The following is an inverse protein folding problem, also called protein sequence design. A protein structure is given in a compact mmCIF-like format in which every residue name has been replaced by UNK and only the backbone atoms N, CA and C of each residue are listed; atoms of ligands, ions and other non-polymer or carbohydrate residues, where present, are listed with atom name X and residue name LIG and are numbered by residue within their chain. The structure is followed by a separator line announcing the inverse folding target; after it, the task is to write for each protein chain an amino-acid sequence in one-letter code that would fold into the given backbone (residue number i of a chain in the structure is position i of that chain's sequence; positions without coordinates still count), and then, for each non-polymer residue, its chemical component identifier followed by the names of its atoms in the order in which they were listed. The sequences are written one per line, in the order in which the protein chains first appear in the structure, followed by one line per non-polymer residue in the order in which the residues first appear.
data_IF_409491037959
#
_entry.id   IF_409491037959
#
_cell.length_a   1.000
_cell.length_b   1.000
_cell.length_c   1.000
_cell.angle_alpha   90.00
_cell.angle_beta   90.00
_cell.angle_gamma   90.00
#
_symmetry.space_group_name_H-M   'P 1'
#
loop_
_entity.id
_entity.type
_entity.pdbx_description
1 polymer ?
#
# COMPACT_ATOMS: atom_id res chain seq x y z
N UNK A 1 -29.89 24.28 7.39
CA UNK A 1 -29.43 25.23 6.14
C UNK A 1 -28.64 24.20 5.23
N UNK A 2 -29.23 24.09 4.44
CA UNK A 2 -28.54 22.90 2.95
C UNK A 2 -27.26 23.42 2.77
N UNK A 3 -25.86 23.35 3.56
CA UNK A 3 -25.04 23.19 2.79
C UNK A 3 -24.61 22.87 1.62
N UNK A 4 -23.99 24.66 1.01
CA UNK A 4 -24.20 24.04 -0.86
C UNK A 4 -22.79 23.44 -1.26
N UNK A 5 -22.82 22.33 -1.00
CA UNK A 5 -21.61 21.41 -1.76
C UNK A 5 -21.51 21.26 -3.05
N UNK A 6 -20.62 20.77 -3.78
CA UNK A 6 -20.54 20.00 -5.11
C UNK A 6 -20.27 18.65 -4.82
N UNK A 7 -20.68 17.72 -5.49
CA UNK A 7 -20.98 15.83 -5.31
C UNK A 7 -21.52 15.33 -6.64
N UNK A 8 -20.29 14.61 -6.92
CA UNK A 8 -20.73 14.14 -7.79
C UNK A 8 -19.71 12.60 -8.09
N UNK A 9 -19.15 12.03 -9.56
CA UNK A 9 -18.60 11.13 -9.79
C UNK A 9 -17.12 11.34 -10.70
N UNK A 10 -15.48 11.17 -10.24
CA UNK A 10 -14.44 11.51 -11.40
C UNK A 10 -15.37 10.96 -12.61
N UNK A 11 -16.07 9.49 -13.09
CA UNK A 11 -16.73 9.52 -14.15
C UNK A 11 -17.35 10.39 -15.10
N UNK A 12 -18.03 11.43 -14.43
CA UNK A 12 -19.08 12.33 -14.57
C UNK A 12 -18.17 13.67 -15.13
N UNK A 13 -17.43 13.94 -13.81
CA UNK A 13 -16.11 14.80 -13.63
C UNK A 13 -14.57 14.90 -13.04
N UNK A 14 -13.54 14.51 -14.13
CA UNK A 14 -12.64 13.93 -13.74
C UNK A 14 -11.91 14.86 -12.35
N UNK A 15 -11.10 14.31 -12.15
CA UNK A 15 -10.18 15.15 -10.60
C UNK A 15 -9.27 16.25 -11.46
N UNK A 16 -8.47 16.37 -12.58
CA UNK A 16 -8.48 17.57 -13.50
C UNK A 16 -9.65 18.31 -13.37
N UNK A 17 -10.70 18.34 -14.09
CA UNK A 17 -11.62 19.22 -14.02
C UNK A 17 -12.06 19.38 -12.68
N UNK A 18 -12.15 18.80 -11.59
CA UNK A 18 -12.15 19.16 -10.16
C UNK A 18 -11.50 20.05 -10.13
N UNK A 19 -10.09 19.61 -10.08
CA UNK A 19 -9.27 20.98 -9.34
C UNK A 19 -9.03 22.37 -10.50
N UNK A 20 -8.73 21.99 -11.37
CA UNK A 20 -9.43 23.23 -12.41
C UNK A 20 -10.43 24.10 -12.19
N UNK A 21 -11.98 23.60 -11.52
CA UNK A 21 -12.98 24.29 -11.22
C UNK A 21 -12.44 25.00 -9.77
N UNK A 22 -12.25 24.08 -9.07
CA UNK A 22 -11.78 24.50 -7.91
C UNK A 22 -10.73 25.85 -7.59
N UNK A 23 -9.45 25.91 -8.76
CA UNK A 23 -8.77 26.86 -8.66
C UNK A 23 -8.94 28.08 -9.42
N UNK A 24 -9.58 27.71 -10.54
CA UNK A 24 -10.35 29.12 -11.42
C UNK A 24 -11.49 29.81 -10.82
N UNK A 25 -12.47 28.61 -10.07
CA UNK A 25 -13.42 29.68 -9.13
C UNK A 25 -13.04 29.94 -7.68
N UNK A 26 -11.67 29.88 -7.53
CA UNK A 26 -10.85 30.67 -5.94
C UNK A 26 -12.16 29.22 -5.02
N UNK A 27 -12.59 28.40 -5.09
CA UNK A 27 -12.93 28.02 -4.07
C UNK A 27 -12.17 27.13 -2.99
N UNK A 28 -12.82 27.83 -1.64
CA UNK A 28 -12.29 27.25 -0.43
C UNK A 28 -13.34 25.83 0.33
N UNK A 29 -13.00 25.22 0.77
CA UNK A 29 -13.20 23.87 1.33
C UNK A 29 -12.57 22.75 1.05
N UNK A 30 -13.15 21.22 1.50
CA UNK A 30 -12.67 20.15 1.82
C UNK A 30 -13.04 19.17 0.74
N UNK A 31 -12.37 18.61 -0.13
CA UNK A 31 -12.96 17.78 -1.82
C UNK A 31 -12.35 16.50 -0.70
N UNK A 32 -13.58 15.65 -0.94
CA UNK A 32 -13.33 14.51 0.11
C UNK A 32 -14.02 13.55 -1.09
N UNK A 33 -13.01 11.92 -1.74
CA UNK A 33 -12.72 11.17 -2.13
C UNK A 33 -13.46 9.98 -1.43
N UNK A 34 -14.41 8.87 -1.83
CA UNK A 34 -14.91 7.91 -1.49
C UNK A 34 -13.97 6.83 -1.90
N UNK A 35 -13.29 6.52 -1.30
CA UNK A 35 -12.37 5.42 -1.26
C UNK A 35 -11.23 4.95 -2.33
N UNK A 36 -10.03 4.76 -2.93
CA UNK A 36 -9.20 3.73 -3.20
C UNK A 36 -8.18 3.96 -2.45
N UNK A 37 -7.30 2.59 -2.80
CA UNK A 37 -6.21 2.17 -1.61
C UNK A 37 -5.39 3.77 -1.91
N UNK A 38 -5.29 4.29 -0.19
CA UNK A 38 -3.79 5.10 -0.15
C UNK A 38 -2.64 4.58 -0.69
N UNK A 39 -1.47 5.22 -1.02
CA UNK A 39 -0.52 4.88 -1.79
C UNK A 39 0.93 5.12 -0.31
N UNK A 40 1.41 3.73 -0.21
CA UNK A 40 2.30 3.57 1.13
C UNK A 40 3.66 4.91 1.23
N UNK A 41 3.27 4.73 2.49
CA UNK A 41 4.18 6.03 3.19
C UNK A 41 5.68 5.68 2.45
N UNK A 42 6.70 6.67 2.02
CA UNK A 42 7.64 6.91 2.01
C UNK A 42 8.71 6.95 2.96
N UNK A 43 9.64 5.91 3.41
CA UNK A 43 10.38 6.03 4.71
C UNK A 43 11.80 6.42 3.86
N UNK A 44 11.81 7.36 4.32
CA UNK A 44 13.71 7.87 4.18
C UNK A 44 14.59 7.59 4.87
N UNK A 45 14.27 6.42 5.80
CA UNK A 45 15.19 6.04 6.60
C UNK A 45 16.10 7.13 7.54
N UNK A 46 15.30 8.62 7.89
CA UNK A 46 16.07 9.10 8.82
C UNK A 46 15.58 8.81 10.23
N UNK A 47 15.20 7.98 10.60
CA UNK A 47 14.84 7.55 12.17
C UNK A 47 14.75 6.12 12.40
N UNK A 48 15.70 5.60 13.18
CA UNK A 48 15.84 4.01 13.33
C UNK A 48 14.13 3.36 13.84
N UNK A 49 14.24 2.47 14.16
CA UNK A 49 13.05 1.49 14.09
C UNK A 49 12.56 1.63 15.56
N UNK A 50 13.55 1.82 16.41
CA UNK A 50 13.49 1.87 17.95
C UNK A 50 12.92 3.42 18.10
N UNK A 51 13.39 4.37 17.26
CA UNK A 51 13.05 5.86 17.47
C UNK A 51 11.90 5.60 17.14
N UNK A 52 11.15 5.33 15.68
CA UNK A 52 9.47 5.41 15.55
C UNK A 52 8.98 4.57 16.46
N UNK A 53 9.87 3.06 17.14
CA UNK A 53 8.71 2.59 18.12
C UNK A 53 8.09 4.04 19.29
N UNK A 54 9.08 4.43 19.70
CA UNK A 54 8.98 5.05 21.07
C UNK A 54 8.34 6.14 20.83
N UNK A 55 8.13 6.63 19.09
CA UNK A 55 7.14 7.72 18.40
C UNK A 55 6.13 7.48 18.80
N UNK A 56 5.87 6.14 18.18
CA UNK A 56 4.06 5.45 17.61
C UNK A 56 3.55 5.39 19.28
N UNK A 57 4.46 4.43 19.98
CA UNK A 57 3.90 4.34 21.52
C UNK A 57 3.39 5.57 22.18
N UNK A 58 4.37 7.21 22.31
CA UNK A 58 3.54 8.08 22.62
C UNK A 58 2.29 8.65 22.28
N UNK A 59 2.99 8.32 20.51
CA UNK A 59 1.22 8.93 19.69
C UNK A 59 -0.28 7.89 20.52
N UNK A 60 -0.26 6.76 20.53
CA UNK A 60 -1.04 6.59 20.58
C UNK A 60 -1.43 6.62 22.38
N UNK A 61 -0.91 6.93 23.57
CA UNK A 61 -0.85 7.72 24.51
C UNK A 61 -0.89 8.91 24.68
N UNK A 62 -0.84 9.71 23.93
CA UNK A 62 -1.32 11.13 24.01
C UNK A 62 -2.19 12.04 23.08
N UNK A 63 -2.05 11.27 21.53
CA UNK A 63 -2.79 11.31 20.32
C UNK A 63 -2.33 12.57 19.71
N UNK A 64 -1.01 13.03 19.87
CA UNK A 64 -0.22 14.21 19.14
C UNK A 64 0.27 13.15 18.50
N UNK A 65 0.56 14.57 16.83
CA UNK A 65 0.62 14.45 15.65
C UNK A 65 2.25 13.37 15.86
N UNK A 66 2.43 12.15 14.98
CA UNK A 66 3.29 11.84 14.67
C UNK A 66 4.91 12.80 14.29
N UNK A 67 4.57 13.80 13.36
CA UNK A 67 5.17 14.65 12.93
C UNK A 67 5.77 15.63 14.48
N UNK A 68 4.87 16.16 15.22
CA UNK A 68 5.43 16.22 16.25
C UNK A 68 6.22 16.00 17.59
N UNK A 69 5.83 15.12 17.54
CA UNK A 69 5.99 14.16 18.31
C UNK A 69 8.12 13.87 18.34
N UNK A 70 8.10 13.54 16.81
CA UNK A 70 9.35 13.44 16.29
C UNK A 70 10.33 14.49 16.53
N UNK A 71 9.98 15.95 16.10
CA UNK A 71 10.38 17.31 16.26
C UNK A 71 10.47 17.56 18.03
N UNK A 72 9.65 17.21 18.55
CA UNK A 72 10.01 17.32 20.10
C UNK A 72 11.18 16.44 20.78
N UNK A 73 11.57 15.60 20.44
CA UNK A 73 12.55 15.01 20.51
C UNK A 73 13.49 14.81 19.90
N UNK A 74 13.46 16.15 19.34
CA UNK A 74 14.81 16.63 18.22
C UNK A 74 15.26 15.46 16.86
N UNK A 75 14.31 14.49 17.13
CA UNK A 75 15.14 13.67 16.02
C UNK A 75 14.51 13.85 14.44
N UNK A 76 13.94 14.91 14.23
CA UNK A 76 13.76 15.36 12.83
C UNK A 76 13.60 16.65 12.79
N UNK A 77 13.91 17.95 11.80
CA UNK A 77 13.32 18.99 11.51
C UNK A 77 12.18 19.89 11.95
N UNK A 78 11.23 20.51 11.75
CA UNK A 78 9.96 20.74 11.80
C UNK A 78 9.75 21.59 10.16
N UNK A 79 11.16 21.85 9.15
CA UNK A 79 11.37 21.81 8.30
C UNK A 79 10.93 20.97 6.87
N UNK A 80 11.65 19.69 7.42
CA UNK A 80 12.09 18.56 7.32
C UNK A 80 10.61 17.50 7.33
N UNK A 81 10.18 17.44 8.25
CA UNK A 81 8.60 17.13 8.58
C UNK A 81 7.75 18.04 7.98
N UNK A 82 7.80 19.15 7.07
CA UNK A 82 6.77 20.26 6.42
C UNK A 82 7.45 19.46 5.06
N UNK A 83 8.61 19.39 4.57
CA UNK A 83 9.10 18.68 3.32
C UNK A 83 8.66 17.50 3.23
N UNK A 84 8.66 16.06 3.67
CA UNK A 84 7.72 15.11 3.71
C UNK A 84 6.33 14.92 3.63
N UNK A 85 6.15 15.65 4.20
CA UNK A 85 4.51 16.13 4.10
C UNK A 85 3.86 16.21 3.09
N UNK A 86 4.57 17.86 2.24
CA UNK A 86 4.15 18.17 1.20
C UNK A 86 4.41 16.52 -0.11
N UNK A 87 5.14 16.09 0.11
CA UNK A 87 6.10 15.41 -1.14
C UNK A 87 4.78 14.20 -0.68
N UNK A 88 4.41 13.71 0.88
CA UNK A 88 3.39 12.52 0.82
C UNK A 88 1.79 13.11 0.16
N UNK A 89 1.87 14.66 0.86
CA UNK A 89 0.37 15.12 0.20
C UNK A 89 0.45 15.04 -1.89
N UNK A 90 1.92 15.99 -1.99
CA UNK A 90 1.76 15.56 -3.53
C UNK A 90 1.79 14.14 -4.28
N UNK A 91 2.25 12.81 -3.34
CA UNK A 91 2.15 11.58 -4.30
C UNK A 91 0.72 10.72 -4.17
N UNK A 92 -0.15 11.15 -3.38
CA UNK A 92 -1.24 11.02 -2.54
C UNK A 92 -1.97 11.43 -3.58
N UNK A 93 -2.34 13.08 -4.16
CA UNK A 93 -2.83 13.82 -4.76
C UNK A 93 -2.36 13.02 -6.46
N UNK A 94 -1.15 12.93 -6.70
CA UNK A 94 -1.00 12.53 -8.40
C UNK A 94 -1.49 10.93 -8.53
N UNK A 95 -1.67 10.20 -7.46
CA UNK A 95 -2.08 8.96 -7.71
C UNK A 95 -3.73 8.80 -7.68
N UNK A 96 -4.30 9.61 -7.50
CA UNK A 96 -5.69 10.00 -7.52
C UNK A 96 -6.19 10.15 -9.03
N UNK A 97 -5.06 10.65 -10.26
CA UNK A 97 -5.34 10.67 -11.47
C UNK A 97 -5.46 9.64 -12.18
N UNK A 98 -4.99 8.84 -11.38
CA UNK A 98 -5.21 7.54 -12.01
C UNK A 98 -6.92 6.72 -11.88
N UNK A 99 -7.27 7.47 -11.07
CA UNK A 99 -8.55 6.73 -10.35
C UNK A 99 -9.58 7.17 -11.85
N UNK A 100 -10.07 6.50 -12.19
CA UNK A 100 -11.36 6.06 -13.25
C UNK A 100 -12.51 6.62 -12.41
N UNK A 101 -12.66 6.28 -11.22
CA UNK A 101 -14.17 6.03 -10.77
C UNK A 101 -14.15 6.32 -9.37
N UNK A 102 -14.54 6.59 -8.77
CA UNK A 102 -15.03 7.20 -7.00
C UNK A 102 -15.95 8.18 -6.86
N UNK A 103 -16.70 8.51 -6.38
CA UNK A 103 -17.55 9.45 -5.87
C UNK A 103 -16.52 10.67 -5.28
N UNK A 104 -17.27 11.54 -5.36
CA UNK A 104 -16.64 12.46 -4.44
C UNK A 104 -17.71 13.75 -4.09
N UNK A 105 -17.25 14.49 -2.80
CA UNK A 105 -17.89 15.58 -2.48
C UNK A 105 -17.17 16.87 -2.05
N UNK A 106 -17.28 17.98 -2.52
CA UNK A 106 -16.55 19.09 -2.48
C UNK A 106 -17.51 19.54 -1.07
N UNK A 107 -17.12 20.24 -0.21
CA UNK A 107 -18.06 21.08 1.25
C UNK A 107 -17.32 22.56 1.05
N UNK A 108 -17.87 23.41 0.63
CA UNK A 108 -17.48 24.57 0.45
C UNK A 108 -17.34 25.68 2.18
N UNK A 109 -16.24 25.88 2.16
CA UNK A 109 -15.63 26.94 3.79
C UNK A 109 -15.74 25.54 4.81
N UNK A 110 -15.76 24.60 4.36
CA UNK A 110 -15.56 23.78 5.67
C UNK A 110 -13.90 22.86 5.26
N UNK A 111 -13.60 22.60 6.91
CA UNK A 111 -11.82 22.18 6.88
C UNK A 111 -11.75 21.05 7.69
N UNK A 112 -11.75 20.02 7.20
CA UNK A 112 -11.63 18.61 7.67
C UNK A 112 -11.54 18.51 8.82
N UNK A 113 -12.34 17.55 9.76
CA UNK A 113 -12.14 18.14 11.26
C UNK A 113 -10.53 17.49 11.69
N UNK A 114 -9.90 17.77 12.95
CA UNK A 114 -8.92 17.46 13.34
C UNK A 114 -7.61 18.71 13.50
N UNK A 115 -6.49 18.74 13.57
CA UNK A 115 -5.52 19.23 13.68
C UNK A 115 -4.42 19.00 12.14
N UNK A 116 -4.45 20.09 11.72
CA UNK A 116 -4.26 19.78 10.35
C UNK A 116 -2.66 20.92 9.77
N UNK A 117 -2.04 19.89 9.36
CA UNK A 117 -1.04 21.06 8.41
C UNK A 117 -0.88 21.34 7.26
N UNK A 118 -0.82 22.64 7.14
CA UNK A 118 -1.86 23.13 5.87
C UNK A 118 0.07 22.84 5.16
N UNK A 119 -0.31 22.86 3.94
CA UNK A 119 0.87 22.66 2.48
C UNK A 119 0.04 23.98 1.44
N UNK A 120 1.09 24.33 1.01
CA UNK A 120 0.50 25.40 -0.23
C UNK A 120 1.18 24.05 -1.40
N UNK A 121 0.74 24.13 -2.59
CA UNK A 121 0.73 23.33 -4.03
C UNK A 121 -0.27 24.41 -4.79
N UNK A 122 0.76 24.84 -5.94
CA UNK A 122 -0.40 25.77 -7.47
C UNK A 122 -0.51 24.48 -7.97
N UNK A 123 -2.08 24.45 -8.08
CA UNK A 123 -3.09 23.64 -8.45
C UNK A 123 -2.61 23.42 -10.09
N UNK A 124 -1.63 24.40 -10.61
CA UNK A 124 -1.30 24.20 -12.34
C UNK A 124 -0.14 23.14 -11.95
N UNK A 125 0.69 23.63 -11.06
CA UNK A 125 1.72 22.40 -10.76
C UNK A 125 0.96 21.00 -10.84
N UNK A 126 0.20 20.97 -10.00
CA UNK A 126 -0.65 19.65 -9.84
C UNK A 126 -0.93 19.22 -11.03
N UNK A 127 -1.65 19.86 -12.07
CA UNK A 127 -2.75 19.85 -13.20
C UNK A 127 -1.28 18.45 -14.04
N UNK A 128 -0.18 19.31 -14.35
CA UNK A 128 0.63 19.70 -14.96
C UNK A 128 1.23 18.15 -14.66
N UNK A 129 2.02 17.71 -13.77
CA UNK A 129 2.49 16.90 -13.54
C UNK A 129 1.79 15.78 -13.02
N UNK A 130 0.02 15.38 -12.71
CA UNK A 130 -0.70 14.61 -12.34
C UNK A 130 -0.99 14.25 -14.10
N UNK A 131 -1.20 15.10 -15.11
CA UNK A 131 -1.44 14.54 -16.61
C UNK A 131 -0.11 13.82 -17.16
N UNK A 132 1.04 14.19 -16.85
CA UNK A 132 2.12 13.78 -17.26
C UNK A 132 2.11 12.35 -16.74
N UNK A 133 2.47 12.27 -15.47
CA UNK A 133 2.28 11.17 -15.08
C UNK A 133 1.34 9.70 -15.20
N UNK A 134 -0.24 10.10 -15.36
CA UNK A 134 -1.03 9.63 -16.06
C UNK A 134 -0.60 9.20 -17.26
N UNK A 135 -0.50 9.67 -18.34
CA UNK A 135 0.63 9.26 -19.88
C UNK A 135 1.63 8.50 -19.37
N UNK A 136 2.57 8.56 -18.97
CA UNK A 136 3.49 7.97 -18.60
C UNK A 136 2.78 6.61 -18.16
N UNK A 137 2.16 6.66 -16.90
CA UNK A 137 1.40 5.16 -16.40
C UNK A 137 0.90 4.21 -17.07
N UNK A 138 0.14 5.04 -18.31
CA UNK A 138 -0.41 4.26 -19.74
C UNK A 138 0.81 3.92 -20.43
N UNK A 139 2.20 4.26 -20.68
CA UNK A 139 2.59 3.28 -20.79
C UNK A 139 3.89 2.78 -20.19
N UNK A 140 3.64 2.74 -19.29
CA UNK A 140 4.06 1.87 -18.42
C UNK A 140 3.51 0.55 -18.42
N UNK A 141 2.19 0.95 -18.27
CA UNK A 141 1.29 -0.27 -18.52
C UNK A 141 1.35 -1.43 -19.57
N UNK A 142 1.57 -0.51 -20.78
CA UNK A 142 1.94 -1.32 -22.05
C UNK A 142 3.29 -2.37 -21.86
N UNK A 143 4.18 -1.84 -20.96
CA UNK A 143 5.18 -2.62 -21.00
C UNK A 143 5.27 -3.86 -19.67
N UNK A 144 4.45 -3.34 -18.80
CA UNK A 144 4.35 -4.00 -17.13
C UNK A 144 2.82 -3.71 -17.30
N UNK A 145 2.48 -5.05 -17.74
CA UNK A 145 0.93 -4.81 -17.89
C UNK A 145 0.25 -4.91 -16.43
N UNK A 146 0.78 -5.81 -15.35
CA UNK A 146 0.41 -6.09 -14.20
C UNK A 146 1.56 -6.34 -12.86
N UNK A 147 1.51 -6.76 -11.86
CA UNK A 147 2.52 -6.36 -10.23
C UNK A 147 3.05 -7.54 -10.29
N UNK A 148 2.42 -8.48 -11.15
CA UNK A 148 3.01 -9.96 -11.06
C UNK A 148 3.95 -10.20 -12.21
N UNK A 149 4.44 -9.47 -12.86
CA UNK A 149 5.80 -9.45 -14.12
C UNK A 149 7.07 -10.39 -13.58
N UNK A 150 7.48 -10.63 -13.92
CA UNK A 150 9.18 -10.88 -13.88
C UNK A 150 9.99 -10.18 -14.89
N UNK A 151 11.00 -9.13 -13.91
CA UNK A 151 11.77 -9.06 -14.63
C UNK A 151 13.22 -9.13 -14.85
N UNK A 152 14.09 -9.25 -15.88
CA UNK A 152 15.72 -10.19 -16.01
C UNK A 152 16.60 -9.35 -16.33
N UNK A 153 17.93 -8.84 -16.05
CA UNK A 153 18.83 -8.31 -16.49
C UNK A 153 19.32 -8.92 -17.87
N UNK A 154 19.61 -8.14 -18.65
CA UNK A 154 19.53 -8.40 -20.32
C UNK A 154 21.32 -8.43 -19.91
N UNK A 155 22.06 -8.84 -21.05
CA UNK A 155 23.75 -8.83 -20.90
C UNK A 155 24.33 -7.44 -21.45
N UNK A 156 23.50 -6.44 -21.16
CA UNK A 156 24.11 -4.83 -21.54
C UNK A 156 24.20 -4.64 -20.24
N UNK A 157 25.01 -3.93 -20.58
CA UNK A 157 25.78 -3.31 -19.24
C UNK A 157 24.94 -1.96 -18.17
N UNK A 158 24.68 -2.13 -17.67
CA UNK A 158 24.33 -0.55 -16.90
C UNK A 158 25.20 0.21 -17.38
N UNK A 159 24.06 1.46 -17.87
CA UNK A 159 25.57 2.79 -18.26
C UNK A 159 25.74 3.37 -17.08
N UNK A 160 26.84 4.39 -16.84
CA UNK A 160 27.87 4.87 -16.03
C UNK A 160 27.03 6.15 -15.42
N UNK A 161 26.06 6.82 -16.46
CA UNK A 161 25.05 7.51 -15.83
C UNK A 161 23.86 7.23 -15.04
N UNK A 162 23.78 5.81 -15.14
CA UNK A 162 22.63 5.56 -14.70
C UNK A 162 23.18 4.51 -12.97
N UNK A 163 24.29 4.02 -13.45
CA UNK A 163 24.89 3.27 -12.32
C UNK A 163 25.57 4.38 -10.98
N UNK A 164 25.35 5.36 -11.50
CA UNK A 164 25.80 6.58 -10.72
C UNK A 164 25.15 6.87 -9.52
N UNK A 165 23.29 6.99 -9.92
CA UNK A 165 22.49 7.46 -9.25
C UNK A 165 21.79 6.55 -8.65
N UNK A 166 21.76 6.39 -7.10
CA UNK A 166 21.79 5.89 -6.09
C UNK A 166 20.78 4.56 -6.09
N UNK A 167 19.31 5.77 -6.52
CA UNK A 167 17.78 5.01 -6.71
C UNK A 167 17.76 4.30 -7.88
N UNK A 168 17.68 4.41 -9.15
CA UNK A 168 17.93 3.72 -10.27
C UNK A 168 18.88 2.32 -9.87
N UNK A 169 20.46 2.91 -9.57
CA UNK A 169 21.18 1.87 -9.39
C UNK A 169 20.44 0.69 -8.09
N UNK A 170 19.75 1.18 -7.13
CA UNK A 170 19.01 -0.13 -6.09
C UNK A 170 18.04 -0.53 -7.22
N UNK A 171 17.05 0.16 -7.63
CA UNK A 171 15.91 -0.40 -8.12
C UNK A 171 16.64 -1.61 -9.15
N UNK A 172 17.77 -1.51 -9.91
CA UNK A 172 18.46 -2.41 -10.86
C UNK A 172 18.81 -3.34 -10.22
N UNK A 173 19.51 -3.23 -8.63
CA UNK A 173 19.99 -4.30 -8.06
C UNK A 173 19.10 -5.10 -7.17
N UNK A 174 18.10 -4.68 -7.48
CA UNK A 174 16.56 -5.25 -6.76
C UNK A 174 16.13 -6.26 -7.54
N UNK A 175 16.31 -6.52 -9.38
CA UNK A 175 16.37 -7.42 -10.15
C UNK A 175 16.98 -8.71 -10.50
N UNK A 176 16.41 -9.71 -10.25
CA UNK A 176 17.27 -10.98 -10.03
C UNK A 176 16.54 -12.16 -11.06
N UNK A 177 15.45 -11.97 -11.73
CA UNK A 177 14.88 -12.95 -12.30
C UNK A 177 13.93 -13.81 -11.57
N UNK A 178 13.44 -13.53 -10.54
CA UNK A 178 12.38 -13.91 -10.44
C UNK A 178 11.79 -13.52 -8.98
N UNK A 179 12.45 -12.42 -8.42
CA UNK A 179 11.42 -11.13 -7.69
C UNK A 179 10.25 -11.18 -9.07
N UNK A 180 9.03 -10.23 -8.52
CA UNK A 180 7.94 -10.46 -9.22
C UNK A 180 8.38 -8.27 -9.31
N UNK A 181 7.29 -7.83 -10.32
CA UNK A 181 7.20 -6.07 -9.75
C UNK A 181 6.58 -5.61 -8.72
N UNK A 182 5.77 -6.66 -8.01
CA UNK A 182 4.87 -6.19 -6.30
C UNK A 182 6.21 -6.28 -5.34
N UNK A 183 6.81 -7.39 -5.49
CA UNK A 183 8.23 -7.97 -4.77
C UNK A 183 8.99 -6.65 -4.55
N UNK A 184 9.55 -6.35 -5.68
CA UNK A 184 10.25 -5.04 -6.38
C UNK A 184 10.20 -3.70 -5.57
N UNK A 185 8.71 -3.26 -6.01
CA UNK A 185 7.93 -2.18 -5.39
C UNK A 185 7.99 -2.15 -4.07
N UNK A 186 7.66 -3.23 -3.47
CA UNK A 186 7.78 -3.23 -1.93
C UNK A 186 8.87 -3.32 -1.00
N UNK A 187 10.23 -3.75 -1.78
CA UNK A 187 11.19 -4.12 -1.62
C UNK A 187 12.27 -2.63 -1.35
N UNK A 188 11.85 -2.13 -2.50
CA UNK A 188 12.44 -0.42 -2.60
C UNK A 188 11.77 0.70 -1.88
N UNK A 189 10.99 0.54 -0.94
CA UNK A 189 10.62 1.31 -0.17
C UNK A 189 10.16 2.36 -0.81
N UNK A 190 9.49 3.09 -1.69
CA UNK A 190 9.92 3.63 -2.18
C UNK A 190 8.03 3.46 -3.03
N UNK A 191 7.74 5.10 -3.86
CA UNK A 191 6.15 5.10 -4.57
C UNK A 191 6.44 3.65 -5.47
N UNK A 192 5.13 3.45 -6.27
CA UNK A 192 4.82 2.24 -6.76
C UNK A 192 5.86 3.08 -7.97
N UNK A 193 4.56 4.08 -8.49
CA UNK A 193 4.86 5.21 -9.45
C UNK A 193 6.36 5.54 -9.93
N UNK A 194 7.26 5.64 -8.62
CA UNK A 194 8.76 5.87 -9.29
C UNK A 194 9.59 4.53 -9.73
N UNK A 195 9.09 3.59 -8.78
CA UNK A 195 9.84 2.32 -9.40
C UNK A 195 9.17 1.98 -10.57
N UNK A 196 8.12 2.11 -10.80
CA UNK A 196 7.97 1.84 -12.06
C UNK A 196 8.49 2.39 -13.28
N UNK A 197 8.85 3.78 -13.17
CA UNK A 197 8.73 4.62 -14.41
C UNK A 197 10.23 4.20 -14.39
N UNK A 198 11.28 3.86 -13.32
CA UNK A 198 12.84 3.38 -13.64
C UNK A 198 12.77 2.25 -14.17
N UNK A 199 12.07 0.96 -13.94
CA UNK A 199 11.91 -0.13 -14.57
C UNK A 199 11.31 0.04 -15.88
N UNK A 200 10.51 0.88 -16.14
CA UNK A 200 9.78 1.13 -17.65
C UNK A 200 11.42 1.24 -18.58
N UNK A 201 12.00 2.63 -18.11
CA UNK A 201 13.15 2.94 -18.54
C UNK A 201 14.22 2.35 -18.76
N UNK A 202 14.21 1.66 -17.53
CA UNK A 202 15.53 0.51 -18.07
C UNK A 202 15.15 -0.80 -19.41
N UNK A 203 14.04 -1.13 -19.35
CA UNK A 203 13.37 -1.87 -20.08
C UNK A 203 13.33 -1.45 -21.94
N UNK A 204 12.88 -0.49 -21.59
CA UNK A 204 12.77 0.23 -23.39
C UNK A 204 13.99 0.36 -23.41
N UNK A 205 14.95 0.79 -22.82
CA UNK A 205 16.65 1.11 -23.28
C UNK A 205 17.67 -0.45 -23.01
N UNK A 206 16.75 -1.31 -22.94
CA UNK A 206 17.38 -2.98 -23.24
C UNK A 206 18.12 -3.36 -21.99
N UNK A 207 17.99 -2.65 -21.12
CA UNK A 207 19.04 -3.15 -19.47
C UNK A 207 18.11 -4.44 -19.16
N UNK A 208 16.99 -4.37 -18.95
CA UNK A 208 16.11 -4.72 -18.65
C UNK A 208 15.16 -5.83 -19.73
N UNK A 209 14.60 -6.88 -19.37
CA UNK A 209 13.72 -7.80 -20.39
C UNK A 209 12.52 -7.96 -18.82
N UNK A 210 11.46 -8.30 -19.82
CA UNK A 210 9.89 -8.86 -19.66
C UNK A 210 10.34 -10.47 -19.36
N UNK A 211 10.52 -11.33 -18.18
CA UNK A 211 10.68 -12.64 -18.59
C UNK A 211 9.40 -12.92 -19.29
N UNK A 212 9.49 -14.54 -20.10
CA UNK A 212 8.18 -15.36 -20.22
C UNK A 212 7.88 -16.22 -19.32
N UNK A 213 7.60 -15.29 -17.98
CA UNK A 213 6.60 -15.75 -16.47
C UNK A 213 5.11 -15.61 -17.20
N UNK A 214 4.45 -16.96 -17.97
CA UNK A 214 3.05 -16.63 -18.78
C UNK A 214 1.94 -16.38 -17.85
N UNK A 215 1.38 -15.28 -18.04
CA UNK A 215 0.12 -15.83 -18.95
C UNK A 215 -0.43 -16.96 -18.52
N UNK A 216 -0.87 -17.07 -17.18
CA UNK A 216 -1.44 -18.41 -16.91
C UNK A 216 -2.91 -17.98 -16.11
N UNK A 217 -3.87 -16.84 -16.94
CA UNK A 217 -4.42 -16.32 -16.39
C UNK A 217 -5.74 -16.50 -17.34
N UNK A 218 -5.65 -16.39 -18.55
CA UNK A 218 -6.76 -16.15 -19.56
C UNK A 218 -6.83 -17.58 -20.24
N UNK A 219 -7.09 -18.67 -19.79
CA UNK A 219 -7.84 -19.97 -19.99
C UNK A 219 -8.44 -21.44 -18.88
N UNK A 220 -9.37 -21.20 -18.64
CA UNK A 220 -10.44 -21.89 -18.13
C UNK A 220 -11.25 -22.18 -18.72
N UNK A 221 -12.34 -23.33 -18.34
CA UNK A 221 -13.45 -23.73 -18.55
C UNK A 221 -14.59 -23.29 -17.51
N UNK A 222 -16.10 -23.41 -17.83
CA UNK A 222 -17.21 -22.88 -17.36
C UNK A 222 -17.42 -23.09 -15.97
N UNK A 223 -16.71 -23.99 -14.73
CA UNK A 223 -16.64 -23.52 -13.38
C UNK A 223 -15.97 -22.53 -12.98
N UNK A 224 -15.16 -21.74 -13.37
CA UNK A 224 -14.75 -20.33 -13.15
C UNK A 224 -15.30 -18.72 -13.43
N UNK A 225 -16.22 -19.17 -13.78
CA UNK A 225 -17.11 -17.98 -14.11
C UNK A 225 -17.30 -17.54 -12.52
N UNK A 226 -17.21 -15.82 -12.53
CA UNK A 226 -17.33 -14.96 -11.79
C UNK A 226 -18.55 -15.44 -10.63
N UNK A 227 -19.78 -16.17 -11.11
CA UNK A 227 -21.15 -15.95 -10.57
C UNK A 227 -20.93 -17.31 -9.96
N UNK A 228 -20.20 -18.34 -10.70
CA UNK A 228 -19.92 -19.28 -9.96
C UNK A 228 -18.79 -19.20 -8.46
N UNK A 229 -18.32 -18.61 -8.34
CA UNK A 229 -16.96 -18.58 -7.51
C UNK A 229 -17.60 -17.04 -6.80
N UNK A 230 -18.37 -16.18 -6.66
CA UNK A 230 -19.17 -15.80 -6.05
C UNK A 230 -20.44 -16.72 -5.29
N UNK A 231 -20.95 -17.38 -5.81
CA UNK A 231 -21.78 -18.59 -4.92
C UNK A 231 -21.07 -19.41 -3.79
N UNK A 232 -20.15 -20.36 -4.30
CA UNK A 232 -19.22 -21.03 -3.79
C UNK A 232 -18.62 -19.98 -2.33
N UNK A 233 -18.41 -18.92 -2.84
CA UNK A 233 -18.14 -18.02 -1.76
C UNK A 233 -18.81 -17.63 -0.77
N UNK A 234 -20.32 -17.14 -0.61
CA UNK A 234 -21.29 -17.46 -0.21
C UNK A 234 -21.67 -18.44 0.72
N UNK A 235 -21.51 -19.47 0.34
CA UNK A 235 -21.43 -20.85 0.92
C UNK A 235 -20.23 -21.45 2.23
N UNK A 236 -19.18 -20.70 1.68
CA UNK A 236 -17.73 -20.56 2.48
C UNK A 236 -18.27 -19.53 3.90
N UNK A 237 -18.73 -18.32 3.55
CA UNK A 237 -19.21 -17.38 4.07
C UNK A 237 -20.23 -18.14 5.53
N UNK A 238 -21.12 -18.79 4.93
CA UNK A 238 -21.98 -19.11 6.00
C UNK A 238 -21.40 -20.55 6.65
N UNK A 239 -20.59 -21.13 6.36
CA UNK A 239 -19.86 -22.04 6.82
C UNK A 239 -18.73 -21.92 8.13
N UNK A 240 -18.51 -20.55 8.16
CA UNK A 240 -17.66 -20.30 8.79
C UNK A 240 -15.80 -20.53 8.45
N UNK A 241 -16.06 -20.44 7.17
CA UNK A 241 -14.59 -20.94 6.38
C UNK A 241 -14.42 -19.03 5.59
N UNK A 242 -14.29 -18.22 6.48
CA UNK A 242 -13.87 -16.46 5.98
C UNK A 242 -12.65 -16.63 4.96
N UNK A 243 -11.62 -17.23 5.20
CA UNK A 243 -10.88 -17.31 4.64
C UNK A 243 -10.80 -18.22 3.28
N UNK A 244 -11.11 -19.36 3.11
CA UNK A 244 -11.04 -20.16 2.12
C UNK A 244 -12.43 -19.13 0.92
N UNK A 245 -13.41 -18.34 1.58
CA UNK A 245 -13.89 -17.22 0.86
C UNK A 245 -13.52 -16.32 0.22
N UNK A 246 -12.30 -15.28 0.69
CA UNK A 246 -11.13 -14.58 0.20
C UNK A 246 -10.93 -15.15 -0.90
N UNK A 247 -10.12 -16.25 -0.75
CA UNK A 247 -9.54 -16.67 -1.63
C UNK A 247 -10.19 -16.76 -3.11
N UNK A 248 -10.98 -17.53 -2.97
CA UNK A 248 -12.22 -17.65 -3.89
C UNK A 248 -12.78 -16.16 -4.49
N UNK A 249 -13.18 -15.29 -3.53
CA UNK A 249 -13.27 -13.97 -4.11
C UNK A 249 -12.54 -12.89 -4.83
N UNK A 250 -11.03 -13.72 -4.23
CA UNK A 250 -9.92 -13.08 -4.53
C UNK A 250 -9.41 -13.49 -6.55
N UNK A 251 -9.67 -14.67 -6.39
CA UNK A 251 -9.27 -15.78 -7.82
C UNK A 251 -11.36 -14.52 -8.27
N UNK A 252 -12.05 -14.04 -8.25
CA UNK A 252 -13.16 -14.30 -9.09
C UNK A 252 -12.92 -12.85 -8.92
N UNK A 253 -12.34 -11.77 -8.07
CA UNK A 253 -12.04 -10.25 -9.03
C UNK A 253 -11.00 -10.06 -10.03
N UNK A 254 -10.30 -11.25 -9.88
CA UNK A 254 -9.32 -11.27 -11.22
C UNK A 254 -9.56 -11.57 -12.63
N UNK A 255 -10.78 -12.41 -12.14
CA UNK A 255 -11.33 -12.78 -13.87
C UNK A 255 -12.66 -12.04 -14.05
N UNK A 256 -13.63 -11.39 -13.51
CA UNK A 256 -14.60 -10.34 -13.37
C UNK A 256 -14.10 -8.78 -12.59
N UNK A 257 -14.47 -7.64 -13.71
CA UNK A 257 -14.54 -6.46 -13.33
C UNK A 257 -14.92 -5.95 -11.65
N UNK A 258 -15.05 -4.59 -11.47
CA UNK A 258 -16.04 -4.16 -10.41
C UNK A 258 -17.34 -4.53 -10.40
N UNK A 259 -17.72 -5.49 -9.29
CA UNK A 259 -19.12 -6.05 -8.93
C UNK A 259 -18.96 -5.47 -7.85
N UNK A 260 -20.44 -4.58 -7.29
CA UNK A 260 -20.39 -4.36 -5.88
C UNK A 260 -21.16 -5.68 -5.01
N UNK A 261 -21.64 -6.48 -5.32
CA UNK A 261 -21.98 -7.52 -4.84
C UNK A 261 -21.23 -8.23 -4.22
N UNK A 262 -19.87 -8.52 -5.34
CA UNK A 262 -18.30 -9.19 -4.93
C UNK A 262 -17.97 -8.60 -3.77
N UNK A 263 -17.74 -7.12 -3.93
CA UNK A 263 -16.56 -6.21 -2.70
C UNK A 263 -17.50 -6.20 -1.65
N UNK A 264 -18.87 -6.51 -1.45
CA UNK A 264 -19.88 -6.62 -0.55
C UNK A 264 -19.50 -7.86 0.15
N UNK A 265 -19.58 -9.12 -0.52
CA UNK A 265 -18.98 -10.33 0.30
C UNK A 265 -17.57 -10.64 0.70
N UNK A 266 -16.54 -9.90 -0.13
CA UNK A 266 -15.10 -9.83 0.19
C UNK A 266 -15.14 -9.32 1.64
N UNK A 267 -15.97 -7.60 1.53
CA UNK A 267 -15.60 -7.16 3.21
C UNK A 267 -16.55 -8.00 3.83
N UNK A 268 -17.46 -8.62 3.84
CA UNK A 268 -18.11 -9.63 4.99
C UNK A 268 -17.03 -11.09 5.48
N UNK A 269 -16.47 -11.03 4.78
CA UNK A 269 -15.23 -12.39 4.43
C UNK A 269 -14.06 -11.46 5.90
N UNK A 270 -13.51 -10.45 5.34
CA UNK A 270 -12.81 -9.84 6.02
C UNK A 270 -12.58 -10.26 7.20
N UNK A 271 -13.96 -8.52 7.39
CA UNK A 271 -14.73 -8.52 8.91
C UNK A 271 -14.68 -10.13 9.82
N UNK A 272 -15.18 -10.79 9.19
CA UNK A 272 -15.32 -12.35 9.87
C UNK A 272 -14.09 -12.76 9.71
N UNK A 273 -12.99 -12.68 9.18
CA UNK A 273 -11.80 -13.23 9.28
C UNK A 273 -11.14 -12.42 10.42
N UNK A 274 -10.84 -11.48 10.18
CA UNK A 274 -10.34 -10.11 10.86
C UNK A 274 -10.54 -10.46 12.61
N UNK A 275 -12.28 -10.78 13.14
CA UNK A 275 -12.66 -11.41 14.36
C UNK A 275 -12.11 -12.41 15.17
N UNK A 276 -12.02 -13.35 13.75
CA UNK A 276 -12.14 -15.04 13.94
C UNK A 276 -10.45 -14.48 14.30
N UNK A 277 -9.84 -14.16 13.92
CA UNK A 277 -7.85 -14.06 13.82
C UNK A 277 -7.69 -13.74 14.84
N UNK A 278 -8.41 -12.42 15.38
CA UNK A 278 -7.97 -12.16 16.48
C UNK A 278 -8.54 -12.91 18.22
N UNK A 279 -9.29 -13.38 17.81
CA UNK A 279 -9.97 -14.18 18.94
C UNK A 279 -9.12 -15.77 18.79
N UNK A 280 -8.84 -15.60 18.03
CA UNK A 280 -8.45 -17.72 18.38
C UNK A 280 -7.34 -17.69 17.83
N UNK A 281 -6.09 -16.86 16.78
CA UNK A 281 -5.08 -17.15 16.43
C UNK A 281 -4.09 -16.12 16.48
N UNK A 282 -4.61 -14.61 16.84
CA UNK A 282 -3.19 -13.72 16.94
C UNK A 282 -3.76 -12.56 17.73
N UNK A 283 -4.02 -12.84 19.21
CA UNK A 283 -4.65 -11.89 19.93
C UNK A 283 -3.42 -10.51 19.96
N UNK A 284 -4.38 -9.16 19.79
CA UNK A 284 -4.10 -8.21 19.34
C UNK A 284 -2.93 -7.29 20.27
N UNK A 285 -2.75 -8.06 21.02
CA UNK A 285 -1.98 -7.53 22.54
C UNK A 285 -0.78 -7.94 22.80
N UNK A 286 -1.00 -9.42 22.04
CA UNK A 286 0.45 -10.45 22.10
C UNK A 286 1.80 -9.76 21.31
N UNK A 287 2.81 -10.06 21.80
CA UNK A 287 4.20 -9.75 21.03
C UNK A 287 4.83 -11.11 20.24
N UNK A 288 5.05 -10.83 19.07
CA UNK A 288 5.16 -12.07 18.53
C UNK A 288 7.03 -11.79 18.58
N UNK A 289 7.42 -12.88 18.73
CA UNK A 289 8.82 -13.44 18.42
C UNK A 289 9.25 -14.13 17.82
N UNK A 290 9.99 -14.00 17.06
CA UNK A 290 11.05 -15.15 16.18
C UNK A 290 11.23 -16.51 16.66
N UNK A 291 11.48 -17.53 16.40
CA UNK A 291 11.99 -18.65 16.92
C UNK A 291 13.14 -19.00 16.17
N UNK A 292 13.67 -18.25 15.21
CA UNK A 292 15.12 -18.44 14.69
C UNK A 292 15.41 -17.13 14.62
N UNK A 293 16.84 -16.82 14.14
CA UNK A 293 17.41 -15.65 13.74
C UNK A 293 17.10 -14.97 12.62
N UNK A 294 17.09 -14.18 12.37
CA UNK A 294 16.03 -13.03 10.96
C UNK A 294 17.04 -13.60 9.87
N UNK A 295 18.40 -13.79 9.81
CA UNK A 295 19.41 -14.35 8.91
C UNK A 295 19.01 -15.52 8.29
N UNK A 296 18.66 -16.48 9.27
CA UNK A 296 18.36 -17.59 9.09
C UNK A 296 16.52 -17.94 8.51
N UNK A 297 16.13 -17.17 8.40
CA UNK A 297 14.59 -16.43 8.00
C UNK A 297 14.81 -16.43 6.72
N UNK A 298 15.56 -15.09 6.02
CA UNK A 298 15.71 -14.86 5.39
C UNK A 298 16.23 -15.57 4.16
N UNK A 299 17.13 -17.01 4.68
CA UNK A 299 16.97 -17.93 3.48
C UNK A 299 15.93 -18.60 3.04
N UNK A 300 14.48 -18.83 3.77
CA UNK A 300 13.55 -19.49 3.59
C UNK A 300 12.42 -18.91 2.61
N UNK A 301 11.75 -19.33 2.04
CA UNK A 301 10.87 -19.28 0.81
C UNK A 301 9.71 -17.92 2.03
N UNK A 302 9.85 -17.13 1.77
CA UNK A 302 8.66 -15.95 2.85
C UNK A 302 8.01 -15.03 1.21
N UNK A 303 6.58 -15.31 1.95
CA UNK A 303 6.31 -13.86 0.73
C UNK A 303 6.85 -12.73 1.37
N UNK A 304 6.62 -11.64 0.00
CA UNK A 304 7.13 -10.29 0.56
C UNK A 304 6.12 -9.67 1.60
N UNK A 305 5.12 -9.85 1.79
CA UNK A 305 4.21 -9.77 3.63
C UNK A 305 4.95 -10.23 4.58
N UNK A 306 5.03 -11.22 4.03
CA UNK A 306 5.63 -12.57 5.69
C UNK A 306 7.13 -12.01 5.56
N UNK A 307 8.08 -11.81 4.77
CA UNK A 307 9.39 -10.53 4.93
C UNK A 307 8.95 -9.64 5.75
N UNK A 308 8.37 -8.58 5.12
CA UNK A 308 8.30 -7.36 5.62
C UNK A 308 7.80 -7.43 7.14
N UNK A 309 6.80 -8.78 7.55
CA UNK A 309 6.52 -8.63 8.92
C UNK A 309 7.03 -8.92 9.76
N UNK A 310 8.05 -10.31 9.55
CA UNK A 310 8.79 -10.96 9.88
C UNK A 310 10.16 -9.90 10.29
N UNK A 311 10.45 -9.15 9.36
CA UNK A 311 11.42 -7.50 9.47
C UNK A 311 11.20 -6.90 10.61
N UNK A 312 9.77 -6.92 10.91
CA UNK A 312 9.18 -5.85 11.79
C UNK A 312 8.92 -6.65 13.43
N UNK A 313 9.44 -7.92 13.25
CA UNK A 313 9.38 -8.79 15.03
C UNK A 313 10.45 -8.10 15.43
N UNK A 314 10.60 -7.48 16.28
CA UNK A 314 11.42 -7.34 17.12
C UNK A 314 11.72 -8.09 18.73
N UNK A 315 10.64 -8.93 18.97
CA UNK A 315 10.08 -9.21 20.22
C UNK A 315 9.77 -8.20 21.53
N UNK A 316 9.49 -7.05 20.93
CA UNK A 316 9.05 -6.04 21.91
C UNK A 316 8.05 -5.30 21.02
N UNK A 317 7.39 -5.27 20.20
CA UNK A 317 6.18 -4.69 19.46
C UNK A 317 5.00 -5.87 19.77
N UNK A 318 3.71 -5.34 20.32
CA UNK A 318 2.87 -6.08 19.83
C UNK A 318 2.14 -6.25 18.72
N UNK A 319 0.93 -7.30 18.43
CA UNK A 319 0.92 -7.92 16.79
C UNK A 319 -0.32 -6.17 16.31
N UNK A 320 -1.05 -5.79 17.07
CA UNK A 320 -1.79 -4.68 16.50
C UNK A 320 -0.81 -3.30 16.56
N UNK A 321 0.08 -2.98 16.97
CA UNK A 321 1.55 -2.56 17.14
C UNK A 321 2.07 -2.65 15.03
N UNK A 322 2.44 -3.20 15.09
CA UNK A 322 2.78 -3.81 14.01
C UNK A 322 2.44 -3.88 12.83
N UNK A 323 0.64 -4.26 12.83
CA UNK A 323 -0.05 -4.44 12.06
C UNK A 323 -0.24 -2.62 11.44
N UNK A 324 -0.50 -1.68 12.70
CA UNK A 324 -0.86 -0.47 11.98
C UNK A 324 0.26 0.45 11.66
N UNK A 325 1.40 0.16 11.73
CA UNK A 325 2.67 0.38 11.13
C UNK A 325 2.56 -0.29 9.73
N UNK A 326 2.30 -1.61 9.19
CA UNK A 326 2.31 -1.80 8.35
C UNK A 326 1.97 -1.23 7.17
N UNK A 327 2.52 -1.13 5.55
CA UNK A 327 1.96 -1.10 4.34
C UNK A 327 0.93 -2.13 3.81
N UNK A 328 0.53 -3.08 4.65
CA UNK A 328 -0.59 -4.09 4.47
C UNK A 328 -1.44 -3.53 4.81
N UNK A 329 -3.27 -4.55 4.27
CA UNK A 329 -4.11 -4.05 4.76
C UNK A 329 -3.95 -4.91 5.90
N UNK A 330 -4.76 -4.42 7.07
CA UNK A 330 -5.03 -5.53 7.87
C UNK A 330 -5.59 -6.73 8.17
N UNK A 331 -5.99 -7.39 6.75
CA UNK A 331 -6.62 -8.60 6.85
C UNK A 331 -5.57 -9.39 5.67
N UNK A 332 -4.42 -8.76 5.37
CA UNK A 332 -3.84 -9.51 4.66
C UNK A 332 -2.72 -9.62 6.01
N UNK A 333 -2.05 -8.27 6.36
CA UNK A 333 -1.23 -8.61 7.78
C UNK A 333 -1.66 -9.99 8.75
N UNK A 334 -2.80 -9.69 9.01
CA UNK A 334 -3.23 -11.29 9.61
C UNK A 334 -3.00 -12.49 8.63
N UNK A 335 -3.70 -12.36 7.39
CA UNK A 335 -3.19 -13.56 7.06
C UNK A 335 -1.66 -14.25 7.02
N UNK A 336 -0.73 -13.15 6.76
CA UNK A 336 0.52 -13.35 6.76
C UNK A 336 1.15 -13.64 8.18
N UNK A 337 0.90 -13.45 9.12
CA UNK A 337 0.96 -13.64 10.64
C UNK A 337 0.76 -14.86 10.75
N UNK A 338 -0.75 -15.37 11.13
CA UNK A 338 -1.19 -16.46 10.65
C UNK A 338 -0.20 -17.30 9.99
N UNK A 339 0.00 -17.31 8.79
CA UNK A 339 0.85 -18.29 8.06
C UNK A 339 2.56 -18.25 8.72
N UNK A 340 3.59 -17.83 8.84
CA UNK A 340 3.98 -17.39 10.03
C UNK A 340 4.13 -18.09 11.23
N UNK A 341 3.04 -18.17 11.85
CA UNK A 341 2.95 -18.80 12.94
C UNK A 341 2.47 -20.51 12.68
N UNK A 342 1.62 -20.66 11.98
CA UNK A 342 1.60 -22.20 11.41
C UNK A 342 3.03 -23.00 10.74
N UNK A 343 3.70 -22.21 10.21
CA UNK A 343 4.79 -22.53 9.96
C UNK A 343 5.82 -22.81 11.36
N UNK A 344 5.53 -22.30 12.07
CA UNK A 344 6.63 -22.28 13.15
C UNK A 344 7.39 -21.13 12.81
N UNK A 345 7.51 -19.93 12.55
CA UNK A 345 8.51 -19.51 12.54
C UNK A 345 8.54 -18.11 13.13
N UNK A 346 7.28 -17.74 13.66
CA UNK A 346 7.18 -16.66 14.74
C UNK A 346 6.15 -17.88 16.22
N UNK A 347 6.38 -17.20 17.34
CA UNK A 347 5.57 -17.40 18.58
C UNK A 347 5.09 -15.68 19.29
N UNK A 348 3.76 -16.47 19.85
CA UNK A 348 3.28 -15.30 20.60
C UNK A 348 3.31 -15.20 21.97
N UNK A 349 4.04 -14.21 22.90
CA UNK A 349 4.43 -14.25 24.22
C UNK A 349 3.39 -13.24 24.65
N UNK A 350 2.97 -13.19 25.88
CA UNK A 350 2.63 -12.07 26.87
C UNK A 350 3.72 -10.97 26.86
N UNK A 351 3.16 -9.44 26.91
CA UNK A 351 3.87 -8.21 27.55
C UNK A 351 4.24 -9.03 28.92
N UNK A 352 5.99 -8.71 28.69
CA UNK A 352 6.33 -8.58 30.37
C UNK A 352 6.14 -7.73 30.67
N UNK A 353 5.72 -7.60 32.06
CA UNK A 353 5.11 -6.41 33.14
C UNK A 353 6.20 -5.94 33.24
N UNK A 354 6.89 -4.58 32.72
CA UNK A 354 8.13 -3.96 33.45
C UNK A 354 7.98 -3.93 34.61
N UNK A 355 9.06 -4.50 35.36
CA UNK A 355 8.98 -4.39 36.94
C UNK A 355 9.49 -3.13 37.05
N UNK A 356 8.58 -2.34 38.00
CA UNK A 356 8.80 -0.61 38.43
C UNK A 356 10.42 -0.23 38.54
#
# INVERSE_FOLDING_TARGET
MSTKGLTGSLKTMSLPDLLQWAGSGRKTGTLSLKSGPLHKMLSEGIITEQQLKDAFDLQAQTKVMLGRILVKKGLVSEGKVGEILRLKAEETIYSLFLWTESDFAFLENELPPGDQVLISIKVEDVLMEGLRRYDTSKKIRQALPHNGVVLKKTAKPLPPDIASKVFPKRIHDLVDGRRTLADIILEAHASEYNVCQVLYVLVQKGYLEVGKGAALAAARAPADTPQALMEAAKELIKSGDSEGALVILEKARRTAGKNPEMNALIQVAEEHFIDKAYRHYLPPKKIPVLKKPLESLMSQDLSPEEGFLVSRVNGSWDLRSIISISPLREVDALRAFKKLRERGIIDLVEAQARSA
#
